data_IF_031747700000
#
_entry.id   IF_031747700000
#
_cell.length_a   1.000
_cell.length_b   1.000
_cell.length_c   1.000
_cell.angle_alpha   90.00
_cell.angle_beta   90.00
_cell.angle_gamma   90.00
#
_symmetry.space_group_name_H-M   'P 1'
#
loop_
_entity.id
_entity.type
_entity.pdbx_description
1 polymer ?
#
# COMPACT_ATOMS: atom_id res chain seq x y z
N UNK A 1 -22.40 -13.98 11.28
CA UNK A 1 -21.90 -13.71 9.80
C UNK A 1 -20.47 -12.37 9.92
N UNK A 2 -21.05 -11.53 10.20
CA UNK A 2 -20.32 -10.10 10.14
C UNK A 2 -19.42 -10.18 11.26
N UNK A 3 -19.89 -11.24 12.46
CA UNK A 3 -18.94 -11.17 13.91
C UNK A 3 -17.76 -12.28 13.75
N UNK A 4 -17.61 -13.13 13.04
CA UNK A 4 -16.19 -13.58 12.88
C UNK A 4 -15.12 -13.07 11.50
N UNK A 5 -15.67 -12.58 11.09
CA UNK A 5 -14.78 -11.62 9.95
C UNK A 5 -14.59 -10.28 10.93
N UNK A 6 -15.46 -9.55 11.66
CA UNK A 6 -15.41 -8.86 12.64
C UNK A 6 -13.84 -9.20 13.39
N UNK A 7 -14.57 -9.86 13.78
CA UNK A 7 -13.68 -10.63 15.20
C UNK A 7 -12.09 -10.28 14.76
N UNK A 8 -11.88 -11.41 13.42
CA UNK A 8 -10.62 -11.08 12.31
C UNK A 8 -10.01 -9.92 12.15
N UNK A 9 -11.01 -8.66 11.71
CA UNK A 9 -10.83 -7.64 11.28
C UNK A 9 -10.49 -6.91 12.53
N UNK A 10 -10.63 -6.77 13.41
CA UNK A 10 -10.32 -6.16 14.87
C UNK A 10 -9.69 -6.74 15.70
N UNK A 11 -8.90 -8.05 15.18
CA UNK A 11 -7.45 -8.59 15.34
C UNK A 11 -6.89 -8.19 14.23
N UNK A 12 -6.88 -7.81 13.34
CA UNK A 12 -6.59 -7.19 12.48
C UNK A 12 -6.59 -5.64 11.94
N UNK A 13 -6.37 -5.00 13.21
CA UNK A 13 -7.32 -3.45 12.74
C UNK A 13 -7.21 -2.47 12.25
N UNK A 14 -7.06 -3.08 10.22
CA UNK A 14 -6.94 -2.22 9.16
C UNK A 14 -7.89 -2.41 8.20
N UNK A 15 -8.56 -3.71 8.37
CA UNK A 15 -9.38 -4.53 7.24
C UNK A 15 -10.94 -4.03 7.56
N UNK A 16 -11.39 -3.52 6.69
CA UNK A 16 -12.91 -3.08 6.74
C UNK A 16 -12.98 -4.01 6.01
N UNK A 17 -14.37 -4.79 6.27
CA UNK A 17 -15.45 -5.31 5.59
C UNK A 17 -16.35 -4.45 5.58
N UNK A 18 -16.38 -4.30 4.03
CA UNK A 18 -17.39 -3.57 3.64
C UNK A 18 -18.45 -4.34 2.82
N UNK A 19 -19.79 -4.35 2.72
CA UNK A 19 -20.91 -4.98 2.17
C UNK A 19 -20.46 -4.34 0.77
N UNK A 20 -20.62 -5.19 -0.51
CA UNK A 20 -20.52 -4.51 -1.76
C UNK A 20 -21.21 -4.20 -2.60
N UNK A 21 -22.58 -4.01 -1.74
CA UNK A 21 -23.75 -2.71 -1.92
C UNK A 21 -23.88 -1.24 -1.29
N UNK A 22 -22.17 -1.37 -0.58
CA UNK A 22 -22.57 -0.01 0.34
C UNK A 22 -20.71 0.47 -0.35
N UNK A 23 -20.16 0.31 -1.03
CA UNK A 23 -18.54 0.70 -1.21
C UNK A 23 -18.54 1.96 -1.95
N UNK A 24 -18.39 2.62 -0.31
CA UNK A 24 -17.23 4.19 -0.01
C UNK A 24 -15.89 3.90 -0.21
N UNK A 25 -15.14 3.10 -0.98
CA UNK A 25 -13.78 3.28 -0.60
C UNK A 25 -13.16 4.68 -0.37
N UNK A 26 -12.52 4.42 0.71
CA UNK A 26 -12.16 5.67 1.22
C UNK A 26 -10.43 5.29 0.44
N UNK A 27 -9.87 6.34 -0.14
CA UNK A 27 -8.36 6.33 -0.79
C UNK A 27 -7.35 5.67 -0.34
N UNK A 28 -7.74 5.12 1.16
CA UNK A 28 -7.03 4.13 1.75
C UNK A 28 -6.85 2.45 1.47
N UNK A 29 -8.17 1.87 0.65
CA UNK A 29 -8.16 0.73 1.12
C UNK A 29 -7.24 0.24 -0.71
N UNK A 30 -6.73 -0.50 0.24
CA UNK A 30 -5.72 -1.26 -0.92
C UNK A 30 -6.04 -3.01 -1.26
N UNK A 31 -6.53 -3.51 -0.27
CA UNK A 31 -6.71 -5.00 -0.33
C UNK A 31 -8.92 -5.09 -0.12
N UNK A 32 -9.41 -5.25 -1.05
CA UNK A 32 -10.71 -5.66 -1.16
C UNK A 32 -10.47 -6.97 -1.15
N UNK A 33 -12.04 -7.89 0.06
CA UNK A 33 -12.58 -8.97 0.57
C UNK A 33 -14.06 -8.91 -0.24
N UNK A 34 -14.32 -9.75 -1.85
CA UNK A 34 -15.45 -9.99 -1.83
C UNK A 34 -16.12 -11.31 -1.23
N UNK A 35 -17.45 -11.22 -0.61
CA UNK A 35 -17.96 -12.46 -0.17
C UNK A 35 -18.86 -13.27 -1.25
N UNK A 36 -17.94 -13.72 -2.27
CA UNK A 36 -18.87 -14.71 -3.50
C UNK A 36 -18.99 -16.14 -2.87
N UNK A 37 -19.80 -16.39 -1.74
CA UNK A 37 -20.12 -17.81 -1.44
C UNK A 37 -21.33 -17.57 -1.82
N UNK A 38 -22.22 -16.45 -1.54
CA UNK A 38 -23.85 -17.09 -2.52
C UNK A 38 -24.18 -16.61 -3.63
N UNK A 39 -22.93 -16.14 -4.59
CA UNK A 39 -22.92 -15.68 -6.07
C UNK A 39 -23.76 -16.50 -6.97
N UNK A 40 -24.62 -15.96 -6.93
CA UNK A 40 -24.88 -16.58 -8.43
C UNK A 40 -24.39 -16.23 -9.60
N UNK A 41 -24.15 -17.44 -10.36
CA UNK A 41 -22.86 -17.01 -11.41
C UNK A 41 -23.31 -16.00 -12.71
N UNK A 42 -24.20 -15.10 -12.80
CA UNK A 42 -24.60 -13.87 -13.31
C UNK A 42 -24.47 -12.47 -12.63
N UNK A 43 -24.08 -12.27 -11.21
CA UNK A 43 -23.43 -10.93 -11.02
C UNK A 43 -21.92 -10.60 -11.22
N UNK A 44 -21.92 -9.74 -11.90
CA UNK A 44 -20.72 -8.90 -12.42
C UNK A 44 -20.05 -8.27 -10.91
N UNK A 45 -18.53 -8.75 -10.77
CA UNK A 45 -17.99 -8.16 -10.52
C UNK A 45 -17.95 -6.70 -10.40
N UNK A 46 -17.71 -6.14 -9.04
CA UNK A 46 -17.84 -4.49 -9.20
C UNK A 46 -16.70 -4.70 -10.17
N UNK A 47 -16.82 -3.17 -10.68
CA UNK A 47 -15.71 -2.24 -11.54
C UNK A 47 -14.37 -1.57 -10.99
N UNK A 48 -14.08 -2.24 -9.99
CA UNK A 48 -12.68 -1.53 -8.90
C UNK A 48 -11.40 -0.92 -9.63
N UNK A 49 -11.14 0.23 -9.14
CA UNK A 49 -9.43 0.41 -9.63
C UNK A 49 -8.29 -0.84 -9.95
N UNK A 50 -8.00 -0.80 -11.00
CA UNK A 50 -7.09 -1.93 -10.99
C UNK A 50 -5.86 -1.81 -9.99
N UNK A 51 -5.66 -0.84 -9.34
CA UNK A 51 -5.07 -1.03 -7.92
C UNK A 51 -5.37 -1.48 -7.07
N UNK A 52 -6.19 -1.72 -6.77
CA UNK A 52 -6.78 -2.86 -5.63
C UNK A 52 -6.70 -4.14 -5.66
N UNK A 53 -6.28 -4.73 -5.01
CA UNK A 53 -5.99 -6.51 -4.90
C UNK A 53 -6.96 -6.60 -4.56
N UNK A 54 -8.26 -7.45 -5.33
CA UNK A 54 -9.62 -8.44 -4.86
C UNK A 54 -9.52 -9.57 -4.21
N UNK A 55 -9.67 -10.02 -3.22
CA UNK A 55 -9.63 -11.17 -2.87
C UNK A 55 -11.18 -11.83 -2.97
N UNK A 56 -11.39 -12.79 -3.58
CA UNK A 56 -13.07 -13.70 -3.60
C UNK A 56 -12.83 -14.65 -1.86
N UNK A 57 -13.90 -14.31 -1.09
CA UNK A 57 -14.25 -15.15 0.07
C UNK A 57 -15.36 -16.48 -0.45
N UNK A 58 -14.94 -17.36 -0.93
CA UNK A 58 -15.60 -18.70 -1.29
C UNK A 58 -15.73 -19.53 -0.65
N UNK A 59 -16.60 -20.74 -0.56
CA UNK A 59 -16.63 -22.04 0.27
C UNK A 59 -16.39 -23.25 -0.51
N UNK A 60 -15.71 -23.60 0.06
CA UNK A 60 -15.07 -25.57 -0.24
C UNK A 60 -16.28 -26.13 -1.35
N UNK A 61 -17.19 -25.84 -1.75
CA UNK A 61 -18.10 -26.37 -2.68
C UNK A 61 -18.12 -25.25 -3.72
N UNK A 62 -17.80 -24.59 -3.78
CA UNK A 62 -17.66 -23.46 -4.91
C UNK A 62 -16.20 -23.14 -4.84
N UNK A 63 -15.40 -23.75 -5.06
CA UNK A 63 -14.22 -23.37 -5.23
C UNK A 63 -13.79 -23.89 -6.75
N UNK A 64 -14.22 -22.80 -7.77
CA UNK A 64 -13.74 -22.75 -9.00
C UNK A 64 -12.25 -22.18 -9.23
N UNK A 65 -11.33 -22.85 -9.12
CA UNK A 65 -10.11 -21.64 -8.99
C UNK A 65 -9.88 -20.93 -10.64
N UNK A 66 -9.66 -21.55 -11.62
CA UNK A 66 -9.95 -20.90 -12.69
C UNK A 66 -11.06 -19.44 -13.01
N UNK A 67 -11.94 -19.82 -12.80
CA UNK A 67 -13.12 -19.05 -12.75
C UNK A 67 -13.00 -18.06 -11.87
N UNK A 68 -12.27 -18.24 -10.72
CA UNK A 68 -12.01 -16.77 -9.73
C UNK A 68 -10.76 -15.70 -10.20
N UNK A 69 -10.15 -16.18 -10.54
CA UNK A 69 -8.87 -15.64 -11.60
C UNK A 69 -9.37 -15.37 -12.70
N UNK A 70 -10.14 -15.87 -13.63
CA UNK A 70 -10.41 -15.54 -15.07
C UNK A 70 -11.54 -13.97 -14.88
N UNK A 71 -12.12 -14.12 -13.30
CA UNK A 71 -13.27 -12.88 -13.16
C UNK A 71 -12.27 -11.88 -12.71
N UNK A 72 -11.11 -11.91 -12.57
CA UNK A 72 -9.96 -10.83 -12.30
C UNK A 72 -9.46 -10.50 -10.77
N UNK A 73 -10.25 -11.63 -10.16
CA UNK A 73 -9.45 -11.80 -8.39
C UNK A 73 -8.06 -11.66 -8.12
N UNK A 74 -7.25 -11.20 -7.38
CA UNK A 74 -6.02 -11.96 -7.47
C UNK A 74 -5.80 -12.68 -6.27
N UNK A 75 -6.40 -13.71 -5.58
CA UNK A 75 -6.60 -14.22 -4.25
C UNK A 75 -7.42 -14.57 -4.11
N UNK A 76 -7.82 -15.99 -3.40
CA UNK A 76 -9.25 -16.22 -2.54
C UNK A 76 -9.37 -16.81 -0.95
N UNK A 77 -10.02 -16.52 -0.30
CA UNK A 77 -10.34 -17.22 1.07
C UNK A 77 -10.81 -18.18 1.19
N UNK A 78 -10.82 -19.26 1.54
CA UNK A 78 -11.89 -20.54 2.15
C UNK A 78 -12.87 -19.98 3.31
N UNK A 79 -13.77 -20.26 3.38
CA UNK A 79 -15.24 -20.65 4.04
C UNK A 79 -14.64 -21.70 4.69
N UNK A 80 -14.81 -22.52 5.99
CA UNK A 80 -14.81 -21.40 6.89
C UNK A 80 -13.31 -20.74 7.16
N UNK A 81 -13.24 -20.00 7.55
CA UNK A 81 -11.75 -19.06 7.78
C UNK A 81 -10.70 -19.23 8.88
N UNK A 82 -9.76 -19.53 8.01
CA UNK A 82 -8.42 -20.56 9.09
C UNK A 82 -7.74 -19.41 9.15
N UNK A 83 -6.99 -18.75 10.43
CA UNK A 83 -6.91 -17.67 10.75
C UNK A 83 -5.34 -17.63 10.46
N UNK A 84 -4.78 -18.56 10.21
CA UNK A 84 -2.78 -18.75 9.49
C UNK A 84 -3.22 -18.62 8.00
N UNK A 85 -3.90 -19.25 7.20
CA UNK A 85 -4.47 -18.78 5.84
C UNK A 85 -4.72 -18.02 6.11
N UNK A 86 -5.44 -17.25 6.07
CA UNK A 86 -5.78 -15.58 5.84
C UNK A 86 -4.48 -14.88 6.23
N UNK A 87 -4.18 -14.96 6.75
CA UNK A 87 -2.46 -14.00 7.27
C UNK A 87 -1.87 -14.56 6.59
N UNK A 88 -1.48 -15.57 6.12
CA UNK A 88 -0.70 -15.68 4.83
C UNK A 88 -0.83 -15.51 3.85
N UNK A 89 -2.43 -15.07 3.38
CA UNK A 89 -2.64 -14.67 1.89
C UNK A 89 -2.85 -12.98 1.77
N UNK A 90 -3.16 -12.51 3.16
CA UNK A 90 -2.87 -11.11 3.10
C UNK A 90 -1.13 -10.75 2.83
N UNK A 91 -0.70 -11.32 3.88
CA UNK A 91 1.13 -11.07 3.74
C UNK A 91 1.60 -11.17 1.94
N UNK A 92 0.79 -11.89 1.06
CA UNK A 92 1.10 -12.49 -0.18
C UNK A 92 0.76 -11.15 -0.86
N UNK A 93 -0.56 -10.47 -0.66
CA UNK A 93 -1.24 -9.52 -1.08
C UNK A 93 0.03 -8.49 -0.85
N UNK A 94 0.41 -7.75 0.21
CA UNK A 94 0.81 -6.78 1.39
C UNK A 94 2.61 -6.80 0.19
N UNK A 95 3.30 -8.07 0.07
CA UNK A 95 4.33 -7.79 -0.72
C UNK A 95 3.94 -7.67 -2.11
N UNK A 96 2.73 -8.09 -2.49
CA UNK A 96 2.51 -7.63 -4.02
C UNK A 96 2.35 -5.68 -4.05
N UNK A 97 1.61 -5.59 -3.27
CA UNK A 97 1.67 -3.89 -2.82
C UNK A 97 2.76 -3.43 -2.98
N UNK A 98 3.68 -3.97 -2.08
CA UNK A 98 5.08 -3.24 -1.86
C UNK A 98 5.70 -3.84 -3.29
N UNK A 99 5.88 -4.39 -3.97
CA UNK A 99 6.65 -4.76 -5.26
C UNK A 99 6.16 -3.65 -6.37
N UNK A 100 4.37 -3.77 -6.65
CA UNK A 100 4.01 -2.83 -7.21
C UNK A 100 4.45 -0.97 -6.51
N UNK A 101 4.56 -1.22 -5.26
CA UNK A 101 4.86 0.28 -4.98
C UNK A 101 6.77 0.59 -5.30
N UNK A 102 7.60 -0.33 -5.08
CA UNK A 102 9.19 -0.53 -5.81
C UNK A 102 9.26 -0.14 -6.98
N UNK A 103 7.99 -0.11 -8.26
CA UNK A 103 8.19 -0.08 -9.52
C UNK A 103 7.59 1.36 -9.48
N UNK A 104 6.87 2.21 -8.55
CA UNK A 104 6.31 3.10 -9.03
C UNK A 104 7.53 4.57 -8.38
N UNK A 105 8.53 3.98 -8.14
CA UNK A 105 9.99 4.67 -7.63
C UNK A 105 10.92 4.15 -9.05
N UNK A 106 10.70 3.84 -9.62
CA UNK A 106 11.57 3.70 -11.20
C UNK A 106 10.99 4.76 -12.20
N UNK A 107 11.80 5.12 -12.93
CA UNK A 107 11.10 5.57 -14.06
C UNK A 107 12.09 5.39 -15.37
N UNK A 108 11.81 5.20 -16.30
CA UNK A 108 12.33 4.91 -17.76
C UNK A 108 12.90 6.13 -18.29
N UNK A 109 12.44 7.58 -18.05
CA UNK A 109 12.67 8.59 -18.32
C UNK A 109 14.28 8.81 -17.55
N UNK A 110 15.57 8.64 -18.22
CA UNK A 110 16.69 9.08 -17.57
C UNK A 110 16.98 10.43 -16.20
N UNK A 111 16.01 11.42 -17.19
CA UNK A 111 16.52 12.47 -16.43
C UNK A 111 15.59 12.80 -14.97
N UNK A 112 14.31 11.87 -15.50
CA UNK A 112 13.08 11.99 -14.07
C UNK A 112 13.98 10.63 -13.46
N UNK A 113 14.76 10.02 -13.53
CA UNK A 113 15.76 8.36 -13.15
C UNK A 113 16.30 9.28 -12.18
N UNK A 114 17.52 10.42 -12.45
CA UNK A 114 18.37 10.67 -12.10
C UNK A 114 17.99 11.62 -11.06
N UNK A 115 16.84 12.61 -11.66
CA UNK A 115 16.13 13.37 -10.13
C UNK A 115 15.79 12.11 -8.92
N UNK A 116 14.98 11.24 -9.17
CA UNK A 116 14.85 9.87 -8.23
C UNK A 116 15.97 9.62 -7.55
N UNK A 117 17.04 9.41 -7.72
CA UNK A 117 18.33 8.90 -7.45
C UNK A 117 18.91 10.08 -6.72
N UNK A 118 19.09 10.92 -6.64
CA UNK A 118 19.23 12.66 -6.18
C UNK A 118 18.46 12.61 -5.16
N UNK A 119 17.24 12.47 -5.02
CA UNK A 119 15.99 12.97 -4.39
C UNK A 119 16.06 11.48 -3.33
N UNK A 120 16.36 10.79 -2.97
CA UNK A 120 16.16 9.36 -2.52
C UNK A 120 17.86 9.43 -1.86
N UNK A 121 18.98 9.62 -2.41
CA UNK A 121 20.12 10.17 -1.68
C UNK A 121 20.09 11.17 -0.35
N UNK A 122 19.26 12.35 -1.00
CA UNK A 122 18.98 13.59 0.05
C UNK A 122 17.59 13.53 0.90
N UNK A 123 17.37 12.07 0.78
CA UNK A 123 15.97 11.59 1.61
C UNK A 123 15.33 12.40 2.69
N UNK A 124 16.34 12.91 3.52
CA UNK A 124 16.65 13.79 4.90
C UNK A 124 16.38 15.27 5.15
N UNK A 125 16.40 15.71 3.62
CA UNK A 125 16.44 17.60 3.14
C UNK A 125 15.61 17.67 2.25
N UNK A 126 15.33 19.23 2.76
CA UNK A 126 13.95 19.75 1.93
C UNK A 126 15.01 20.02 0.63
N UNK A 127 14.65 19.60 -0.56
CA UNK A 127 15.10 20.36 -1.46
C UNK A 127 13.97 20.85 -2.23
N UNK A 128 14.41 21.77 -2.75
CA UNK A 128 13.71 22.95 -3.53
C UNK A 128 13.73 22.51 -5.24
N UNK A 129 12.56 22.86 -5.68
CA UNK A 129 12.03 22.32 -6.59
C UNK A 129 13.40 22.85 -8.04
N UNK A 130 13.60 24.06 -7.75
CA UNK A 130 14.45 24.90 -8.62
C UNK A 130 16.02 24.51 -8.46
N UNK A 131 16.26 23.87 -6.96
CA UNK A 131 17.33 23.74 -7.16
C UNK A 131 18.16 21.81 -7.94
N UNK A 132 16.35 21.31 -7.52
CA UNK A 132 16.82 19.72 -8.42
C UNK A 132 16.49 20.23 -9.88
N UNK A 133 15.74 20.82 -10.36
CA UNK A 133 15.82 20.99 -11.91
C UNK A 133 17.35 21.57 -12.27
N UNK A 134 17.94 22.27 -11.48
CA UNK A 134 19.31 23.01 -12.32
C UNK A 134 20.52 21.83 -11.65
N UNK A 135 20.30 21.03 -10.64
CA UNK A 135 21.11 19.88 -11.02
C UNK A 135 21.50 18.60 -11.86
N UNK A 136 19.65 18.30 -11.99
CA UNK A 136 19.53 17.72 -13.27
C UNK A 136 19.94 18.29 -14.68
N UNK A 137 20.38 19.26 -14.76
CA UNK A 137 20.21 20.24 -16.14
C UNK A 137 19.07 20.08 -16.72
N UNK A 138 17.87 20.84 -16.13
CA UNK A 138 16.65 21.13 -16.98
C UNK A 138 15.76 22.62 -15.79
N UNK A 139 14.84 23.08 -16.17
CA UNK A 139 14.33 23.75 -15.49
C UNK A 139 12.81 23.07 -15.04
N UNK A 140 12.01 24.29 -14.23
CA UNK A 140 11.05 23.75 -13.12
C UNK A 140 9.91 23.01 -14.33
N UNK A 141 10.12 23.76 -15.24
CA UNK A 141 8.53 23.08 -15.66
C UNK A 141 8.35 21.74 -16.39
N UNK A 142 9.69 21.99 -16.86
CA UNK A 142 10.10 20.26 -17.77
C UNK A 142 10.08 19.18 -16.79
N UNK A 143 10.71 19.43 -15.47
CA UNK A 143 10.98 18.61 -14.55
C UNK A 143 9.52 18.09 -14.21
N UNK A 144 8.69 19.28 -13.63
CA UNK A 144 7.27 18.32 -13.09
C UNK A 144 6.69 18.12 -14.23
N UNK A 145 6.15 18.56 -15.52
CA UNK A 145 6.00 17.94 -16.27
C UNK A 145 6.19 16.32 -16.57
N UNK A 146 7.36 16.02 -16.94
CA UNK A 146 8.25 14.75 -16.94
C UNK A 146 7.88 13.68 -15.77
N UNK A 147 7.83 13.83 -14.45
CA UNK A 147 6.96 13.67 -13.12
C UNK A 147 5.85 12.79 -13.47
N UNK A 148 5.41 14.08 -13.89
CA UNK A 148 3.81 13.82 -14.04
C UNK A 148 3.58 12.74 -15.01
N UNK A 149 4.25 12.75 -16.25
CA UNK A 149 4.34 11.44 -16.92
C UNK A 149 4.48 10.20 -16.60
N UNK A 150 5.85 10.38 -15.82
CA UNK A 150 5.92 8.92 -15.12
C UNK A 150 5.64 8.57 -14.13
N UNK A 151 5.21 9.24 -13.28
CA UNK A 151 4.47 8.67 -11.92
C UNK A 151 3.07 9.63 -11.53
N UNK A 152 2.33 10.61 -12.63
CA UNK A 152 0.97 10.86 -11.86
C UNK A 152 1.12 11.85 -10.97
N UNK A 153 2.76 12.10 -10.44
CA UNK A 153 2.44 13.75 -9.69
C UNK A 153 4.32 14.34 -10.07
N UNK A 154 4.45 15.69 -9.06
CA UNK A 154 5.11 16.34 -9.24
C UNK A 154 6.04 15.68 -8.29
N UNK A 155 8.21 15.79 -8.23
CA UNK A 155 8.93 15.71 -7.67
C UNK A 155 8.96 15.68 -6.22
N UNK A 156 8.53 16.65 -5.47
CA UNK A 156 7.99 16.96 -4.48
C UNK A 156 6.89 15.77 -3.30
N UNK A 157 5.67 15.45 -4.37
CA UNK A 157 4.53 14.36 -3.85
C UNK A 157 5.63 13.27 -4.23
N UNK A 158 6.49 12.60 -5.31
CA UNK A 158 7.24 11.45 -5.12
C UNK A 158 7.76 11.73 -4.42
N UNK A 159 8.53 12.42 -3.62
CA UNK A 159 9.55 12.51 -2.74
C UNK A 159 8.93 11.98 -0.98
N UNK A 160 7.63 12.66 -0.69
CA UNK A 160 7.02 12.13 0.01
C UNK A 160 6.57 10.57 0.27
N UNK A 161 5.91 10.23 -0.98
CA UNK A 161 5.36 8.81 -0.76
C UNK A 161 7.04 7.91 -0.97
N UNK A 162 7.82 8.06 -1.43
CA UNK A 162 9.51 7.55 -0.79
C UNK A 162 9.61 7.71 -0.30
N UNK A 163 9.68 8.69 0.90
CA UNK A 163 9.90 9.07 2.44
C UNK A 163 8.87 7.96 3.07
N UNK A 164 7.31 7.72 2.38
CA UNK A 164 6.30 6.96 3.78
C UNK A 164 6.89 5.44 2.99
N UNK A 165 7.32 4.88 1.54
CA UNK A 165 7.44 3.76 1.44
C UNK A 165 8.66 3.18 2.66
N UNK A 166 9.97 4.13 2.57
CA UNK A 166 10.98 4.17 3.04
C UNK A 166 10.93 3.74 4.73
N UNK A 167 10.20 4.40 5.14
CA UNK A 167 9.42 4.51 6.51
C UNK A 167 8.83 3.06 6.68
N UNK A 168 7.85 2.81 5.87
CA UNK A 168 7.00 1.50 6.20
C UNK A 168 8.51 0.41 6.49
N UNK A 169 9.34 0.61 5.71
CA UNK A 169 10.29 -0.96 5.37
C UNK A 169 10.87 -0.49 6.95
N UNK A 170 11.22 0.59 7.49
CA UNK A 170 12.29 0.53 8.62
C UNK A 170 11.57 0.33 9.30
N UNK A 171 10.02 0.61 9.58
CA UNK A 171 9.04 0.18 10.79
C UNK A 171 8.61 -1.48 10.71
N UNK A 172 8.98 -2.06 9.71
CA UNK A 172 9.07 -3.42 9.62
C UNK A 172 10.59 -4.03 10.38
N UNK A 173 11.26 -4.04 10.09
CA UNK A 173 12.70 -4.10 10.80
C UNK A 173 12.95 -4.47 11.88
N UNK A 174 12.21 -3.14 12.42
CA UNK A 174 12.11 -2.74 13.83
C UNK A 174 12.68 -2.19 15.24
N UNK A 175 13.54 -2.32 14.50
CA UNK A 175 14.91 -1.68 15.40
C UNK A 175 15.24 0.09 15.55
N UNK A 176 14.55 0.56 15.04
CA UNK A 176 14.45 1.88 14.94
C UNK A 176 13.59 2.62 16.09
N UNK A 177 13.56 3.70 16.78
CA UNK A 177 12.51 4.11 17.12
C UNK A 177 11.40 4.73 16.10
N UNK A 178 10.78 5.18 15.94
CA UNK A 178 9.43 6.10 15.38
C UNK A 178 10.17 7.27 15.17
N UNK A 179 10.32 8.21 16.24
CA UNK A 179 11.17 9.52 15.91
C UNK A 179 12.71 9.66 15.42
N UNK A 180 12.99 8.38 15.86
CA UNK A 180 14.54 8.44 14.63
C UNK A 180 14.35 8.26 13.37
N UNK A 181 13.15 7.47 12.94
CA UNK A 181 12.53 7.21 11.72
C UNK A 181 12.23 8.77 11.18
N UNK A 182 11.50 9.40 11.91
CA UNK A 182 11.21 10.49 11.24
C UNK A 182 12.55 11.14 11.15
N UNK A 183 13.06 12.23 11.81
CA UNK A 183 14.80 12.70 11.95
C UNK A 183 15.48 12.31 10.30
N UNK A 184 15.26 11.01 10.21
CA UNK A 184 16.18 10.26 8.90
C UNK A 184 15.53 10.41 8.17
N UNK A 185 14.27 11.31 7.79
CA UNK A 185 13.21 10.92 6.88
C UNK A 185 13.04 12.29 6.18
N UNK A 186 13.42 13.27 7.16
CA UNK A 186 13.65 15.01 7.19
C UNK A 186 12.56 15.44 7.67
N UNK A 187 11.68 14.64 8.54
CA UNK A 187 10.91 15.22 9.44
C UNK A 187 11.28 15.87 10.59
N UNK A 188 11.05 17.22 11.00
CA UNK A 188 11.39 18.00 12.43
C UNK A 188 10.76 16.90 13.34
N UNK A 189 9.31 16.90 13.24
CA UNK A 189 8.28 16.90 13.96
C UNK A 189 7.49 15.43 13.86
N UNK A 190 7.39 14.71 15.24
CA UNK A 190 7.48 13.26 14.76
C UNK A 190 5.75 13.05 14.66
N UNK A 191 4.96 13.90 15.49
CA UNK A 191 3.90 14.30 14.63
C UNK A 191 3.41 14.69 13.89
N UNK A 192 4.33 15.87 13.14
CA UNK A 192 3.83 15.45 11.83
C UNK A 192 4.03 14.59 10.41
N UNK A 193 5.36 13.68 11.03
CA UNK A 193 5.51 12.41 10.66
C UNK A 193 4.03 11.33 11.02
N UNK A 194 3.73 11.17 11.74
CA UNK A 194 3.08 10.10 12.34
C UNK A 194 1.69 10.64 11.31
N UNK A 195 0.95 12.17 10.88
CA UNK A 195 0.07 12.20 10.06
C UNK A 195 0.23 11.95 8.77
N UNK A 196 1.38 12.62 8.38
CA UNK A 196 1.80 11.95 6.65
C UNK A 196 1.69 10.65 6.72
N UNK A 197 1.97 9.90 7.76
CA UNK A 197 2.46 8.01 7.47
C UNK A 197 1.26 8.09 7.25
N UNK A 198 0.39 7.80 8.47
CA UNK A 198 -1.66 7.75 8.47
C UNK A 198 -2.32 7.51 7.23
N UNK A 199 -1.70 8.91 6.50
CA UNK A 199 -2.93 9.38 5.28
C UNK A 199 -2.60 8.84 4.63
N UNK A 200 -0.95 8.10 4.27
CA UNK A 200 -0.43 7.24 3.33
C UNK A 200 -0.91 5.73 3.20
N UNK A 201 -0.80 5.17 4.69
CA UNK A 201 -0.75 3.78 4.88
C UNK A 201 -2.07 3.27 6.22
N UNK A 202 -2.78 4.27 6.24
CA UNK A 202 -4.40 4.28 7.12
C UNK A 202 -4.20 4.36 8.33
N UNK A 203 -2.95 3.66 9.20
CA UNK A 203 -2.30 3.70 10.23
C UNK A 203 -0.96 4.66 11.02
N UNK A 204 -1.17 4.89 12.16
CA UNK A 204 -0.14 5.37 13.08
C UNK A 204 1.40 4.27 12.88
N UNK A 205 2.37 5.01 12.66
CA UNK A 205 3.51 4.05 13.01
C UNK A 205 3.78 2.82 13.61
N UNK A 206 3.25 3.54 14.69
CA UNK A 206 3.58 2.22 16.10
C UNK A 206 2.54 1.32 15.64
N UNK A 207 1.39 1.14 15.59
CA UNK A 207 0.27 0.50 14.77
C UNK A 207 0.65 0.02 13.69
N UNK A 208 1.24 0.22 12.98
CA UNK A 208 1.61 -0.47 11.52
C UNK A 208 2.94 -1.10 11.88
N UNK A 209 3.68 -0.83 12.88
CA UNK A 209 4.84 -1.93 13.16
C UNK A 209 4.42 -3.00 14.14
N UNK A 210 3.24 -2.76 15.15
CA UNK A 210 2.96 -3.95 15.83
C UNK A 210 2.12 -5.17 15.33
N UNK A 211 1.90 -4.82 13.91
CA UNK A 211 1.45 -5.35 12.63
C UNK A 211 2.47 -6.16 12.50
N UNK A 212 3.51 -5.53 11.88
CA UNK A 212 4.58 -6.07 10.92
C UNK A 212 5.48 -7.40 12.07
N UNK A 213 5.64 -6.94 13.05
CA UNK A 213 6.25 -7.73 14.40
C UNK A 213 5.38 -9.06 14.80
N UNK A 214 4.12 -9.23 14.70
CA UNK A 214 3.43 -10.28 15.08
C UNK A 214 3.38 -11.34 13.96
N UNK A 215 4.09 -10.60 12.35
CA UNK A 215 3.70 -12.04 11.50
C UNK A 215 5.22 -12.60 10.92
N UNK A 216 6.47 -11.95 11.90
CA UNK A 216 7.87 -12.51 11.48
C UNK A 216 7.58 -13.69 13.11
N UNK A 217 7.64 -13.95 14.05
CA UNK A 217 7.43 -15.15 15.21
C UNK A 217 6.19 -15.95 14.96
N UNK A 218 7.53 -17.13 14.48
CA UNK A 218 6.60 -18.22 14.20
C UNK A 218 6.49 -18.81 15.69
N UNK A 219 5.38 -19.55 16.01
CA UNK A 219 5.06 -20.31 17.16
C UNK A 219 5.61 -21.72 16.81
#
# INVERSE_FOLDING_TARGET
>A
MASTLSRLASSLQHVEIVDHQRLRLGRAAQILIVDCRQRQQDEHKPELSSELLQLALVSENSLHRDEIFASGYSDFLLWPLIQQEVLRRLAGCVAEIERRSAGLFFSADPLVQKSCDLLAKRVNRQTALSELARLVGTNRTTLVNRFEASFGCGPITWLRHFRMAEAARRLRSGDESVAKIAETLGYENSNNFSTAFKAIHGLPPLSYRKIAFRREKPV
#
